data_IF_848834353650
#
_entry.id   IF_848834353650
#
_cell.length_a   1.000
_cell.length_b   1.000
_cell.length_c   1.000
_cell.angle_alpha   90.00
_cell.angle_beta   90.00
_cell.angle_gamma   90.00
#
_symmetry.space_group_name_H-M   'P 1'
#
loop_
_entity.id
_entity.type
_entity.pdbx_description
1 polymer ?
#
# COMPACT_ATOMS: atom_id res chain seq x y z
N UNK A 1 15.10 12.99 18.34
CA UNK A 1 14.41 13.70 17.87
C UNK A 1 14.01 13.86 16.13
N UNK A 2 14.90 13.87 16.15
CA UNK A 2 14.56 13.81 14.79
C UNK A 2 15.30 13.05 13.89
N UNK A 3 15.54 12.05 14.52
CA UNK A 3 15.27 10.67 13.99
C UNK A 3 14.26 10.39 13.17
N UNK A 4 13.07 10.96 13.52
CA UNK A 4 11.91 10.89 13.36
C UNK A 4 12.05 11.27 11.45
N UNK A 5 12.79 12.22 11.03
CA UNK A 5 12.97 13.30 10.03
C UNK A 5 13.50 12.19 9.17
N UNK A 6 14.87 11.37 9.88
CA UNK A 6 15.57 10.27 9.07
C UNK A 6 15.03 9.62 8.20
N UNK A 7 14.32 9.21 9.35
CA UNK A 7 13.40 7.92 8.46
C UNK A 7 12.56 7.90 7.91
N UNK A 8 12.78 7.65 6.83
CA UNK A 8 12.07 7.65 5.62
C UNK A 8 11.42 9.00 5.21
N UNK A 9 12.10 9.80 5.23
CA UNK A 9 11.75 11.13 4.42
C UNK A 9 10.46 11.68 4.89
N UNK A 10 10.22 11.19 6.13
CA UNK A 10 8.52 11.62 6.16
C UNK A 10 7.43 10.45 6.48
N UNK A 11 8.12 9.86 6.49
CA UNK A 11 6.85 8.83 6.78
C UNK A 11 6.86 8.31 8.27
N UNK A 12 5.71 8.24 8.87
CA UNK A 12 5.47 7.26 10.21
C UNK A 12 6.45 5.59 9.86
N UNK A 13 6.18 5.29 11.12
CA UNK A 13 7.04 3.40 10.95
C UNK A 13 5.85 2.55 10.98
N UNK A 14 4.75 3.09 11.15
CA UNK A 14 3.64 2.24 10.70
C UNK A 14 3.73 2.30 8.91
N UNK A 15 4.10 3.56 8.05
CA UNK A 15 3.92 3.48 7.12
C UNK A 15 5.24 2.67 6.01
N UNK A 16 5.96 2.94 6.81
CA UNK A 16 7.63 2.34 6.62
C UNK A 16 7.35 0.67 6.38
N UNK A 17 6.72 0.49 7.56
CA UNK A 17 6.08 -1.02 7.69
C UNK A 17 5.31 -1.90 6.39
N UNK A 18 4.22 -0.95 5.74
CA UNK A 18 2.98 -1.48 5.30
C UNK A 18 4.00 -1.45 3.36
N UNK A 19 4.77 -0.47 3.56
CA UNK A 19 5.63 -0.63 2.34
C UNK A 19 6.59 -1.82 2.22
N UNK A 20 7.13 -2.01 3.47
CA UNK A 20 8.37 -3.24 3.65
C UNK A 20 7.20 -4.29 3.05
N UNK A 21 5.89 -4.19 3.68
CA UNK A 21 5.26 -5.31 3.50
C UNK A 21 4.58 -6.00 2.36
N UNK A 22 4.58 -4.34 1.36
CA UNK A 22 4.06 -4.43 0.03
C UNK A 22 4.75 -5.15 -0.79
N UNK A 23 6.07 -5.21 -0.70
CA UNK A 23 7.19 -5.15 -0.92
C UNK A 23 7.72 -6.99 -0.97
N UNK A 24 7.33 -7.57 0.66
CA UNK A 24 7.55 -8.61 0.70
C UNK A 24 6.45 -9.66 0.57
N UNK A 25 5.13 -9.15 0.83
CA UNK A 25 4.27 -10.28 1.68
C UNK A 25 4.09 -11.66 -0.20
N UNK A 26 4.25 -11.33 -0.78
CA UNK A 26 3.81 -12.61 -2.00
C UNK A 26 5.40 -13.96 -0.96
N UNK A 27 5.99 -13.55 -0.32
CA UNK A 27 7.15 -14.96 0.72
C UNK A 27 6.29 -15.42 1.68
N UNK A 28 5.51 -14.97 2.02
CA UNK A 28 4.72 -15.74 2.93
C UNK A 28 3.81 -16.43 2.57
N UNK A 29 3.50 -17.25 2.31
CA UNK A 29 2.51 -18.38 2.20
C UNK A 29 1.36 -17.85 2.87
N UNK A 30 -0.35 -17.86 2.12
CA UNK A 30 -1.51 -17.50 2.90
C UNK A 30 -2.07 -16.52 2.36
N UNK A 31 -2.67 -15.89 3.15
CA UNK A 31 -3.71 -15.29 2.39
C UNK A 31 -3.02 -13.80 2.85
N UNK A 32 -3.52 -12.82 1.99
CA UNK A 32 -3.01 -11.54 2.29
C UNK A 32 -3.48 -10.25 3.57
N UNK A 33 -4.86 -11.11 3.49
CA UNK A 33 -5.42 -10.52 4.53
C UNK A 33 -4.98 -10.94 6.28
N UNK A 34 -4.48 -12.25 5.84
CA UNK A 34 -4.21 -12.92 7.44
C UNK A 34 -3.07 -12.18 7.78
N UNK A 35 -2.25 -12.02 6.62
CA UNK A 35 -0.60 -11.63 7.00
C UNK A 35 -0.83 -10.06 7.28
N UNK A 36 -1.92 -9.29 7.40
CA UNK A 36 -2.44 -7.56 7.37
C UNK A 36 -2.55 -7.85 9.25
N UNK A 37 -3.48 -8.80 8.96
CA UNK A 37 -3.97 -8.72 10.34
C UNK A 37 -3.15 -9.26 11.48
N UNK A 38 -1.99 -9.79 11.05
CA UNK A 38 -1.53 -10.23 12.12
C UNK A 38 0.08 -9.73 12.45
N UNK A 39 0.38 -8.42 11.51
CA UNK A 39 1.33 -7.78 11.39
C UNK A 39 1.09 -6.13 11.30
N UNK A 40 0.00 -6.01 11.56
CA UNK A 40 -0.52 -4.58 11.70
C UNK A 40 -1.36 -4.20 12.34
N UNK A 41 -2.50 -5.51 12.96
CA UNK A 41 -3.93 -5.85 13.40
C UNK A 41 -4.37 -4.72 13.18
N UNK A 42 -4.80 -4.80 11.56
CA UNK A 42 -6.15 -3.97 10.96
C UNK A 42 -6.87 -5.07 10.07
N UNK A 43 -7.69 -4.31 9.84
CA UNK A 43 -8.75 -5.15 8.71
C UNK A 43 -8.19 -4.91 7.21
N UNK A 44 -8.29 -5.64 6.55
CA UNK A 44 -8.03 -5.22 5.31
C UNK A 44 -8.91 -4.40 4.40
N UNK A 45 -9.62 -3.71 4.78
CA UNK A 45 -10.35 -2.82 4.41
C UNK A 45 -9.70 -1.46 5.04
N UNK A 46 -8.85 -1.75 6.64
CA UNK A 46 -8.43 -0.59 6.75
C UNK A 46 -7.11 -0.23 6.43
N UNK A 47 -6.63 -1.30 6.18
CA UNK A 47 -5.26 -1.54 5.84
C UNK A 47 -5.15 -0.70 4.28
N UNK A 48 -5.85 -0.90 3.23
CA UNK A 48 -5.89 -0.31 2.46
C UNK A 48 -6.24 0.87 2.15
N UNK A 49 -7.35 1.69 2.95
CA UNK A 49 -7.31 3.02 2.85
C UNK A 49 -6.14 3.53 3.48
N UNK A 50 -5.70 2.92 4.02
CA UNK A 50 -4.27 3.58 4.78
C UNK A 50 -2.85 3.62 3.39
N UNK A 51 -3.11 2.67 3.00
CA UNK A 51 -2.40 2.10 1.84
C UNK A 51 -2.00 3.05 0.84
N UNK A 52 -3.99 3.54 0.10
CA UNK A 52 -3.93 3.80 -0.68
C UNK A 52 -3.51 5.61 -0.60
N UNK A 53 -3.60 5.98 0.91
CA UNK A 53 -3.21 7.10 1.25
C UNK A 53 -1.75 7.52 0.95
N UNK A 54 -0.97 6.44 1.78
CA UNK A 54 0.55 6.26 1.31
C UNK A 54 0.91 6.40 0.20
N UNK A 55 0.57 5.78 -0.92
CA UNK A 55 1.41 5.54 -2.21
C UNK A 55 0.64 7.12 -2.97
N UNK A 56 0.28 7.17 -2.74
CA UNK A 56 -0.25 9.37 -3.44
C UNK A 56 0.92 10.07 -2.14
N UNK A 57 1.29 9.58 -1.58
CA UNK A 57 2.49 10.88 -0.98
C UNK A 57 3.47 10.85 -1.66
N UNK A 58 4.19 12.06 -1.46
CA UNK A 58 5.63 12.29 -1.76
C UNK A 58 6.54 11.57 -1.57
N UNK A 59 6.41 11.56 -0.13
CA UNK A 59 7.25 10.57 0.55
C UNK A 59 6.82 9.02 0.49
N UNK A 60 6.50 8.54 0.01
CA UNK A 60 6.38 7.62 -0.17
C UNK A 60 7.11 7.35 -1.21
N UNK A 61 6.82 7.62 -2.26
CA UNK A 61 7.29 8.05 -3.81
C UNK A 61 8.60 8.21 -3.51
N UNK A 62 9.59 8.90 -3.06
CA UNK A 62 10.96 9.22 -2.50
C UNK A 62 11.24 7.71 -1.88
N UNK A 63 10.50 7.77 -1.19
CA UNK A 63 11.29 6.21 -0.49
C UNK A 63 11.53 4.89 -1.41
N UNK A 64 10.58 4.43 -2.06
CA UNK A 64 10.76 3.43 -2.88
C UNK A 64 9.67 3.58 -4.29
N UNK A 65 10.27 4.29 -5.47
CA UNK A 65 9.82 4.92 -6.70
C UNK A 65 9.25 3.82 -7.06
N UNK A 66 10.03 3.05 -7.49
CA UNK A 66 9.42 1.41 -8.16
C UNK A 66 8.52 0.80 -7.43
N UNK A 67 8.51 0.70 -6.40
CA UNK A 67 7.11 0.01 -5.69
C UNK A 67 5.97 0.66 -5.78
N UNK A 68 6.07 2.60 -5.53
CA UNK A 68 5.11 2.78 -5.16
C UNK A 68 3.89 3.34 -6.59
N UNK A 69 5.14 3.08 -7.90
CA UNK A 69 4.58 3.39 -9.23
C UNK A 69 3.70 2.05 -9.35
N UNK A 70 4.64 0.91 -8.80
CA UNK A 70 3.95 -0.33 -9.41
C UNK A 70 2.43 0.08 -8.86
N UNK A 71 2.41 -0.29 -7.39
CA UNK A 71 1.29 -0.31 -6.88
C UNK A 71 -0.27 1.10 -7.20
N UNK A 72 0.38 2.11 -7.55
CA UNK A 72 -0.66 2.72 -7.82
C UNK A 72 -0.89 2.67 -9.70
N UNK A 73 -0.36 1.71 -10.43
CA UNK A 73 -0.82 1.35 -11.65
C UNK A 73 -1.80 0.14 -11.28
N UNK A 74 -1.41 -0.67 -10.54
CA UNK A 74 -2.02 -1.93 -10.45
C UNK A 74 -3.59 -1.48 -9.54
N UNK A 75 -3.95 -0.21 -8.41
CA UNK A 75 -5.02 0.34 -8.47
C UNK A 75 -5.44 1.17 -9.97
N UNK A 76 -4.74 1.44 -10.26
CA UNK A 76 -5.62 2.37 -11.41
C UNK A 76 -5.97 0.82 -12.52
N UNK A 77 -5.56 -0.31 -13.29
CA UNK A 77 -5.83 -1.24 -13.32
C UNK A 77 -7.36 -1.82 -12.55
N UNK A 78 -7.35 -1.78 -11.53
CA UNK A 78 -8.57 -2.09 -10.45
C UNK A 78 -9.38 -1.34 -11.20
N UNK A 79 -9.68 -0.01 -10.62
CA UNK A 79 -10.48 0.59 -11.06
C UNK A 79 -11.10 0.76 -12.17
N UNK A 80 -10.50 0.73 -13.38
CA UNK A 80 -10.81 0.75 -14.54
C UNK A 80 -11.61 -0.73 -14.86
N UNK A 81 -10.42 -1.95 -14.19
CA UNK A 81 -11.76 -3.14 -14.36
C UNK A 81 -13.10 -2.86 -14.18
N UNK A 82 -13.79 -2.53 -12.63
CA UNK A 82 -14.38 -2.20 -12.05
C UNK A 82 -15.44 -1.16 -13.35
N UNK A 83 -14.45 0.08 -13.57
CA UNK A 83 -15.31 0.91 -14.44
C UNK A 83 -16.14 0.15 -15.69
N UNK A 84 -14.79 -0.70 -16.35
CA UNK A 84 -15.38 -1.45 -17.33
C UNK A 84 -16.65 -2.60 -17.24
N UNK A 85 -16.97 -3.11 -16.13
CA UNK A 85 -17.61 -4.16 -15.63
C UNK A 85 -18.76 -3.19 -15.30
N UNK A 86 -19.00 -2.09 -15.04
CA UNK A 86 -19.92 -1.22 -14.36
C UNK A 86 -20.72 -0.59 -15.88
N UNK A 87 -19.85 -0.57 -17.05
CA UNK A 87 -20.67 0.29 -18.53
C UNK A 87 -21.64 -1.09 -19.08
N UNK A 88 -20.30 -2.28 -18.94
CA UNK A 88 -21.04 -2.91 -19.65
C UNK A 88 -22.21 -4.10 -19.36
N UNK A 89 -23.20 -3.40 -18.07
CA UNK A 89 -24.13 -3.75 -17.33
C UNK A 89 -25.28 -2.87 -17.28
N UNK A 90 -24.96 -1.85 -18.73
CA UNK A 90 -25.77 -0.73 -18.77
C UNK A 90 -26.37 -1.10 -19.98
#
# INVERSE_FOLDING_TARGET
LDERAGAGAGLTDQQAKILEFERTWWRFGGAKEEAIREQFDLTATRYYQILNRLIDSDAALATDPVLVRRLRRIRQTRQEARSAVHRSRR
#
